data_IF_836530522547
#
_entry.id   IF_836530522547
#
_cell.length_a   1.000
_cell.length_b   1.000
_cell.length_c   1.000
_cell.angle_alpha   90.00
_cell.angle_beta   90.00
_cell.angle_gamma   90.00
#
_symmetry.space_group_name_H-M   'P 1'
#
loop_
_entity.id
_entity.type
_entity.pdbx_description
1 polymer ?
#
# COMPACT_ATOMS: atom_id res chain seq x y z
N UNK A 1 -27.55 14.53 11.34
CA UNK A 1 -25.74 15.00 11.60
C UNK A 1 -25.35 14.11 10.90
N UNK A 2 -24.83 13.95 9.88
CA UNK A 2 -23.78 12.74 9.58
C UNK A 2 -22.28 12.84 9.83
N UNK A 3 -21.94 11.88 10.80
CA UNK A 3 -21.01 11.84 11.17
C UNK A 3 -19.95 11.65 10.36
N UNK A 4 -19.15 12.77 9.39
CA UNK A 4 -17.74 12.48 8.52
C UNK A 4 -16.55 11.96 9.25
N UNK A 5 -16.66 10.91 9.37
CA UNK A 5 -15.21 10.06 9.43
C UNK A 5 -14.17 10.68 9.29
N UNK A 6 -13.36 11.41 10.31
CA UNK A 6 -12.01 11.97 9.94
C UNK A 6 -11.21 11.35 9.25
N UNK A 7 -11.04 11.44 7.66
CA UNK A 7 -10.47 11.07 7.12
C UNK A 7 -8.99 12.37 6.63
N UNK A 8 -8.59 11.91 8.20
CA UNK A 8 -7.15 12.21 7.90
C UNK A 8 -6.20 11.54 6.61
N UNK A 9 -6.34 12.86 5.89
CA UNK A 9 -5.18 12.56 4.46
C UNK A 9 -3.75 12.37 4.69
N UNK A 10 -3.52 11.43 4.93
CA UNK A 10 -1.63 11.44 5.24
C UNK A 10 -0.92 12.00 3.98
N UNK A 11 -0.09 13.26 4.28
CA UNK A 11 0.32 14.20 3.27
C UNK A 11 1.83 13.48 2.63
N UNK A 12 1.91 12.83 1.93
CA UNK A 12 3.03 13.29 1.45
C UNK A 12 3.80 14.03 1.19
N UNK A 13 5.04 14.49 1.49
CA UNK A 13 5.69 16.07 1.20
C UNK A 13 7.21 15.29 0.43
N UNK A 14 7.21 16.04 -0.87
CA UNK A 14 8.59 15.70 -1.26
C UNK A 14 9.56 17.11 -0.58
N UNK A 15 10.80 16.11 -0.21
CA UNK A 15 12.26 16.28 0.38
C UNK A 15 12.18 17.88 -0.34
N UNK A 16 12.69 18.06 -1.68
CA UNK A 16 13.58 19.31 -2.30
C UNK A 16 12.49 20.16 -2.67
N UNK A 17 12.25 21.58 -2.70
CA UNK A 17 11.88 22.42 -3.21
C UNK A 17 11.74 22.75 -5.01
N UNK A 18 12.69 21.57 -5.70
CA UNK A 18 12.71 21.87 -6.71
C UNK A 18 11.92 20.15 -7.48
N UNK A 19 11.20 19.47 -6.57
CA UNK A 19 9.99 18.19 -7.60
C UNK A 19 9.04 18.39 -6.97
N UNK A 20 8.17 17.96 -7.58
CA UNK A 20 6.75 17.73 -8.03
C UNK A 20 6.70 16.70 -7.30
N UNK A 21 4.98 16.19 -6.43
CA UNK A 21 4.53 15.29 -6.45
C UNK A 21 3.30 14.77 -7.22
N UNK A 22 3.72 13.47 -8.12
CA UNK A 22 3.08 12.87 -9.07
C UNK A 22 2.31 11.65 -8.32
N UNK A 23 1.35 11.28 -9.12
CA UNK A 23 0.42 9.82 -8.61
C UNK A 23 0.84 9.06 -9.55
N UNK A 24 1.52 8.20 -9.34
CA UNK A 24 2.40 7.23 -10.18
C UNK A 24 1.97 5.97 -9.71
N UNK A 25 0.91 4.67 -10.50
CA UNK A 25 0.65 3.43 -10.35
C UNK A 25 1.51 2.50 -10.73
N UNK A 26 1.28 1.18 -10.52
CA UNK A 26 2.47 -0.04 -10.94
C UNK A 26 1.80 -0.12 -12.57
N UNK A 27 2.44 0.31 -13.37
CA UNK A 27 3.02 0.56 -15.13
C UNK A 27 2.29 -1.24 -15.75
N UNK A 28 3.18 -2.27 -14.87
CA UNK A 28 3.27 -3.32 -15.23
C UNK A 28 1.89 -4.14 -15.17
N UNK A 29 1.61 -3.77 -13.48
CA UNK A 29 0.19 -4.17 -13.51
C UNK A 29 -0.64 -3.16 -14.45
N UNK A 30 -0.92 -2.22 -14.33
CA UNK A 30 -1.91 -1.59 -15.43
C UNK A 30 -1.70 -2.36 -17.13
N UNK A 31 -1.15 -2.31 -17.75
CA UNK A 31 -0.57 -2.47 -19.14
C UNK A 31 -1.33 -4.26 -19.13
N UNK A 32 -0.58 -5.17 -17.87
CA UNK A 32 -1.01 -6.83 -17.72
C UNK A 32 -3.01 -6.82 -17.71
N UNK A 33 -3.36 -5.89 -16.79
CA UNK A 33 -4.62 -5.82 -16.42
C UNK A 33 -5.40 -5.63 -18.02
N UNK A 34 -5.08 -4.42 -18.79
CA UNK A 34 -5.55 -4.10 -19.92
C UNK A 34 -5.63 -4.91 -20.98
N UNK A 35 -4.15 -5.72 -21.10
CA UNK A 35 -4.02 -6.62 -22.03
C UNK A 35 -5.40 -7.89 -22.15
N UNK A 36 -6.11 -8.11 -20.81
CA UNK A 36 -6.76 -9.25 -20.38
C UNK A 36 -7.81 -8.83 -20.05
N UNK A 37 -8.54 -7.69 -20.19
CA UNK A 37 -9.63 -6.85 -20.42
C UNK A 37 -10.27 -7.31 -19.00
N UNK A 38 -9.58 -6.57 -18.18
CA UNK A 38 -9.69 -6.85 -16.87
C UNK A 38 -9.70 -5.36 -16.06
N UNK A 39 -10.69 -4.81 -15.26
CA UNK A 39 -10.53 -3.27 -14.72
C UNK A 39 -9.20 -3.32 -13.77
N UNK A 40 -8.64 -2.74 -14.46
CA UNK A 40 -7.48 -1.99 -13.52
C UNK A 40 -7.54 -1.44 -12.44
N UNK A 41 -8.17 -0.84 -12.57
CA UNK A 41 -8.59 0.42 -11.27
C UNK A 41 -9.11 -0.79 -10.00
N UNK A 42 -9.70 -1.72 -10.40
CA UNK A 42 -10.57 -2.70 -9.50
C UNK A 42 -8.95 -3.42 -8.89
N UNK A 43 -8.16 -3.99 -9.57
CA UNK A 43 -7.38 -5.03 -9.34
C UNK A 43 -5.78 -4.67 -9.15
N UNK A 44 -5.30 -3.36 -9.78
CA UNK A 44 -4.42 -2.81 -9.57
C UNK A 44 -3.82 -1.83 -8.19
N UNK A 45 -2.90 -1.73 -7.53
CA UNK A 45 -2.21 -0.57 -6.54
C UNK A 45 -3.14 0.40 -6.85
N UNK A 46 -3.89 1.11 -5.81
CA UNK A 46 -3.84 3.18 -6.38
C UNK A 46 -2.63 3.83 -6.57
N UNK A 47 -2.70 4.58 -7.41
CA UNK A 47 -1.64 5.42 -7.68
C UNK A 47 -0.89 6.06 -6.77
N UNK A 48 0.23 5.82 -6.52
CA UNK A 48 0.80 6.72 -4.98
C UNK A 48 1.92 7.57 -4.91
N UNK A 49 1.95 8.56 -4.32
CA UNK A 49 2.87 9.70 -4.75
C UNK A 49 4.29 9.22 -4.56
N UNK A 50 4.37 10.03 -5.56
CA UNK A 50 6.18 10.02 -5.77
C UNK A 50 6.78 11.55 -6.47
N UNK A 51 7.77 11.43 -5.96
CA UNK A 51 8.38 12.61 -6.20
C UNK A 51 9.62 12.72 -7.02
N UNK A 52 9.05 13.80 -7.89
CA UNK A 52 9.90 13.47 -9.68
C UNK A 52 10.99 15.10 -9.80
N UNK A 53 11.88 14.78 -10.12
CA UNK A 53 12.74 16.43 -10.32
C UNK A 53 12.27 16.45 -11.99
N UNK A 54 12.87 17.78 -12.26
CA UNK A 54 12.75 18.24 -13.67
C UNK A 54 13.47 17.41 -14.56
N UNK A 55 14.60 16.51 -14.05
CA UNK A 55 15.44 15.46 -15.19
C UNK A 55 14.42 14.11 -15.27
N UNK A 56 13.42 13.97 -14.43
CA UNK A 56 12.24 12.75 -14.75
C UNK A 56 12.88 11.34 -13.54
N UNK A 57 13.75 11.84 -12.54
CA UNK A 57 13.99 11.02 -11.89
C UNK A 57 13.35 11.07 -10.83
N UNK A 58 12.85 9.58 -10.20
CA UNK A 58 12.07 9.21 -9.26
C UNK A 58 12.73 9.29 -7.78
N UNK A 59 11.51 10.18 -6.96
CA UNK A 59 12.51 9.42 -5.32
C UNK A 59 10.79 8.92 -4.28
N UNK A 60 11.17 8.39 -3.41
CA UNK A 60 10.01 8.24 -2.81
C UNK A 60 9.64 9.99 -1.97
N UNK A 61 8.57 10.12 -1.42
CA UNK A 61 8.31 11.36 -0.69
C UNK A 61 8.69 11.04 1.06
N UNK A 62 8.87 12.11 1.35
CA UNK A 62 8.91 12.16 2.80
C UNK A 62 7.63 11.31 3.60
N UNK A 63 7.54 10.53 4.45
CA UNK A 63 6.41 10.13 5.08
C UNK A 63 6.71 10.25 6.23
N UNK A 64 5.37 11.05 6.75
CA UNK A 64 4.55 11.37 8.02
C UNK A 64 4.09 10.28 8.57
N UNK A 65 4.78 9.14 9.10
CA UNK A 65 4.35 8.18 9.73
C UNK A 65 3.30 8.19 10.91
N UNK A 66 3.12 9.28 11.35
CA UNK A 66 2.06 9.18 12.42
C UNK A 66 0.62 9.70 11.62
N UNK A 67 0.44 9.48 10.88
CA UNK A 67 -0.99 9.26 10.03
C UNK A 67 -1.21 7.92 9.45
N UNK A 68 -0.26 7.09 9.98
CA UNK A 68 -0.58 5.21 9.39
C UNK A 68 -1.16 4.93 10.04
N UNK A 69 -2.15 3.94 10.21
CA UNK A 69 -3.11 3.28 10.90
C UNK A 69 -2.25 2.40 11.80
N UNK A 70 -2.76 2.42 13.05
CA UNK A 70 -1.86 1.27 13.88
C UNK A 70 -2.00 0.30 13.46
N UNK A 71 -2.74 -0.53 13.28
CA UNK A 71 -2.51 -2.09 12.10
C UNK A 71 -1.34 -1.72 11.65
N UNK A 72 -1.13 -0.91 10.24
CA UNK A 72 -0.38 -0.71 9.41
C UNK A 72 1.15 -0.96 9.91
N UNK A 73 1.14 -0.74 11.20
CA UNK A 73 2.86 -0.56 12.02
C UNK A 73 3.10 -1.96 12.26
N UNK A 74 2.24 -2.79 12.62
CA UNK A 74 2.22 -4.22 13.20
C UNK A 74 3.22 -4.96 12.18
N UNK A 75 3.85 -5.96 12.92
CA UNK A 75 4.97 -6.98 12.08
C UNK A 75 4.09 -7.66 11.15
N UNK A 76 4.54 -8.52 10.36
CA UNK A 76 3.66 -9.88 9.72
C UNK A 76 3.34 -10.26 10.55
N UNK A 77 2.26 -11.15 10.92
CA UNK A 77 2.15 -12.02 11.70
C UNK A 77 1.28 -13.21 11.22
N UNK A 78 2.02 -14.85 11.06
CA UNK A 78 1.95 -15.67 10.28
C UNK A 78 0.53 -16.73 10.66
N UNK A 79 0.49 -16.11 12.18
CA UNK A 79 -0.82 -17.14 13.18
C UNK A 79 0.21 -18.19 13.33
N UNK A 80 -0.82 -19.05 14.38
CA UNK A 80 0.09 -20.19 15.11
C UNK A 80 -0.50 -21.72 14.77
N UNK A 81 -2.09 -21.56 13.24
CA UNK A 81 -2.54 -22.55 13.11
C UNK A 81 -1.98 -23.36 11.89
N UNK A 82 -1.61 -24.73 12.32
CA UNK A 82 -1.03 -25.98 11.70
C UNK A 82 -2.20 -26.37 9.88
N UNK A 83 -1.95 -25.90 9.52
CA UNK A 83 -2.53 -26.52 7.96
C UNK A 83 -1.80 -26.39 6.77
N UNK A 84 -2.49 -27.20 6.02
CA UNK A 84 -0.97 -27.90 4.53
C UNK A 84 -1.36 -26.86 3.97
N UNK A 85 -2.24 -25.77 3.67
CA UNK A 85 -2.16 -24.70 2.74
C UNK A 85 -2.73 -23.59 3.24
N UNK A 86 -1.43 -22.56 3.72
CA UNK A 86 -1.39 -21.06 3.55
C UNK A 86 -1.72 -20.25 3.14
N UNK A 87 -2.74 -19.43 3.35
CA UNK A 87 -2.94 -18.50 2.21
C UNK A 87 -1.99 -17.32 2.03
N UNK A 88 -1.50 -16.87 0.97
CA UNK A 88 -1.03 -15.65 0.48
C UNK A 88 -1.68 -14.43 0.74
N UNK A 89 -1.75 -13.53 1.80
CA UNK A 89 -1.61 -12.31 2.11
C UNK A 89 -0.97 -11.41 1.75
N UNK A 90 -1.21 -10.09 2.29
CA UNK A 90 -0.42 -8.93 2.08
C UNK A 90 -0.80 -8.22 3.46
N UNK A 91 0.82 -7.29 3.91
CA UNK A 91 0.89 -7.07 4.90
C UNK A 91 1.68 -5.54 4.46
N UNK A 92 1.17 -4.23 5.14
CA UNK A 92 2.02 -3.09 4.81
C UNK A 92 3.84 -2.83 5.39
N UNK A 93 5.04 -3.06 4.61
CA UNK A 93 5.75 -2.82 5.20
C UNK A 93 6.23 -1.57 5.27
N UNK A 94 6.50 -0.92 6.50
CA UNK A 94 6.53 -0.16 6.98
C UNK A 94 8.04 0.89 6.14
N UNK A 95 9.20 0.06 6.60
CA UNK A 95 10.34 0.48 6.05
C UNK A 95 10.62 0.62 4.43
N UNK A 96 9.84 -0.01 3.75
CA UNK A 96 9.20 -0.33 2.24
C UNK A 96 8.49 0.57 2.02
N UNK A 97 7.57 1.30 2.56
CA UNK A 97 6.40 1.70 2.20
C UNK A 97 5.66 0.99 1.18
N UNK A 98 5.59 -0.16 1.63
CA UNK A 98 5.18 -1.38 0.25
C UNK A 98 4.37 -2.34 0.79
N UNK A 99 3.13 -3.12 0.04
CA UNK A 99 2.62 -4.03 0.64
C UNK A 99 3.16 -5.39 -0.04
N UNK A 100 3.55 -5.95 0.89
CA UNK A 100 4.80 -7.43 0.88
C UNK A 100 3.92 -8.30 1.20
N UNK A 101 3.89 -9.37 0.15
CA UNK A 101 2.95 -10.37 0.72
C UNK A 101 3.89 -11.96 1.27
N UNK A 102 2.90 -12.30 2.21
CA UNK A 102 3.56 -13.18 2.97
C UNK A 102 2.65 -14.40 3.16
N UNK A 103 3.05 -15.60 3.86
CA UNK A 103 1.76 -16.37 4.27
C UNK A 103 1.17 -16.92 5.52
N UNK A 104 -0.18 -16.26 5.89
CA UNK A 104 -1.33 -16.76 6.42
C UNK A 104 -1.47 -18.36 7.13
N UNK A 105 -1.59 -18.66 8.38
CA UNK A 105 -2.17 -19.62 8.37
C UNK A 105 -3.06 -20.05 8.85
N UNK A 106 -4.29 -18.92 8.59
CA UNK A 106 -5.46 -19.11 8.80
C UNK A 106 -6.36 -18.68 9.99
N UNK A 107 -5.53 -18.40 11.29
CA UNK A 107 -5.91 -18.19 12.36
C UNK A 107 -4.66 -17.26 13.52
N UNK A 108 -5.55 -16.88 14.31
CA UNK A 108 -4.23 -15.73 14.83
C UNK A 108 -4.20 -15.02 14.46
N UNK A 109 -2.78 -14.23 14.12
CA UNK A 109 -2.12 -13.31 13.75
C UNK A 109 -2.74 -11.88 14.10
N UNK A 110 -2.59 -10.84 13.41
CA UNK A 110 -2.62 -8.72 13.77
C UNK A 110 -4.01 -8.57 12.30
N UNK A 111 -3.93 -7.48 12.36
CA UNK A 111 -4.64 -6.37 11.48
C UNK A 111 -4.11 -6.15 10.40
N UNK A 112 -2.83 -6.14 10.31
CA UNK A 112 -1.81 -5.57 9.24
C UNK A 112 -2.09 -7.19 8.08
N UNK A 113 -3.09 -7.03 7.58
CA UNK A 113 -3.42 -8.67 7.24
C UNK A 113 -4.43 -8.28 5.87
N UNK A 114 -4.07 -8.23 4.59
CA UNK A 114 -5.02 -8.09 3.67
C UNK A 114 -4.96 -8.87 2.41
N UNK A 115 -6.14 -9.34 1.87
CA UNK A 115 -6.05 -10.38 0.53
C UNK A 115 -5.44 -9.83 -0.54
N UNK A 116 -5.20 -8.88 -0.64
CA UNK A 116 -4.91 -8.21 -2.17
C UNK A 116 -4.18 -6.99 -2.01
N UNK A 117 -2.47 -6.51 -2.76
CA UNK A 117 -1.79 -5.32 -2.84
C UNK A 117 -2.79 -4.74 -2.87
N UNK A 118 -3.64 -4.10 -3.54
CA UNK A 118 -4.38 -2.97 -3.79
C UNK A 118 -5.11 -2.77 -2.79
N UNK A 119 -5.58 -3.26 -1.59
CA UNK A 119 -6.64 -3.46 -0.48
C UNK A 119 -5.29 -3.18 0.06
N UNK A 120 -4.46 -3.50 0.57
CA UNK A 120 -3.61 -2.86 1.63
C UNK A 120 -2.65 -1.62 1.41
N UNK A 121 -2.64 -1.45 0.15
CA UNK A 121 -1.73 0.29 -0.26
C UNK A 121 -3.17 1.10 -0.42
N UNK A 122 -4.61 0.32 -0.47
CA UNK A 122 -5.68 2.05 -0.33
C UNK A 122 -5.93 2.05 1.32
N UNK A 123 -5.61 0.84 2.23
CA UNK A 123 -5.43 1.55 3.35
C UNK A 123 -4.69 1.59 4.41
N UNK A 124 -3.18 1.32 4.01
CA UNK A 124 -2.09 1.47 4.81
C UNK A 124 -1.21 2.41 4.15
N UNK A 125 -1.27 3.01 2.72
CA UNK A 125 -0.10 3.92 2.17
C UNK A 125 -1.01 5.19 2.60
N UNK A 126 0.53 6.43 2.52
CA UNK A 126 0.41 7.46 2.51
C UNK A 126 -0.68 8.51 1.51
#
# INVERSE_FOLDING_TARGET
>A
MIHHKNSQRIFAKCPKSITTCELVGDQSCKVYKQQHSKSWEAECPPDQPVCVTKRNTRMAPDIEFENVPSECKQPPDAGSCQIKNPSQNFFYDLENNDCTSFYFHECGGNDNRFVTKSECMSHCSP
#
